data_IF_396311427491
#
_entry.id   IF_396311427491
#
_cell.length_a   1.000
_cell.length_b   1.000
_cell.length_c   1.000
_cell.angle_alpha   90.00
_cell.angle_beta   90.00
_cell.angle_gamma   90.00
#
_symmetry.space_group_name_H-M   'P 1'
#
loop_
_entity.id
_entity.type
_entity.pdbx_description
1 polymer ?
#
# COMPACT_ATOMS: atom_id res chain seq x y z
N UNK A 1 -55.98 13.40 5.10
CA UNK A 1 -55.12 13.07 3.63
C UNK A 1 -54.46 13.70 2.98
N UNK A 2 -53.51 14.14 2.50
CA UNK A 2 -52.65 12.88 1.56
C UNK A 2 -51.07 13.18 1.81
N UNK A 3 -50.50 11.81 2.03
CA UNK A 3 -49.18 11.74 2.33
C UNK A 3 -48.29 11.88 0.73
N UNK A 4 -47.77 12.68 0.71
CA UNK A 4 -46.37 12.82 -0.68
C UNK A 4 -45.30 11.96 -0.54
N UNK A 5 -45.09 10.89 -0.86
CA UNK A 5 -44.52 9.99 -0.81
C UNK A 5 -43.44 10.64 -2.26
N UNK A 6 -42.13 11.12 -1.85
CA UNK A 6 -41.29 11.38 -2.93
C UNK A 6 -40.25 10.02 -3.11
N UNK A 7 -40.69 9.29 -4.09
CA UNK A 7 -39.93 7.77 -4.57
C UNK A 7 -38.03 7.89 -4.02
N UNK A 8 -37.75 7.28 -4.26
CA UNK A 8 -36.30 7.37 -4.33
C UNK A 8 -35.69 6.92 -5.67
N UNK A 9 -34.49 7.42 -5.89
CA UNK A 9 -34.66 7.51 -7.33
C UNK A 9 -33.97 5.63 -7.79
N UNK A 10 -34.76 5.00 -8.63
CA UNK A 10 -34.55 3.98 -8.53
C UNK A 10 -32.88 3.97 -9.08
N UNK A 11 -31.88 2.98 -8.38
CA UNK A 11 -30.37 3.06 -8.37
C UNK A 11 -30.55 2.25 -9.31
N UNK A 12 -29.89 1.97 -10.52
CA UNK A 12 -29.64 1.07 -11.45
C UNK A 12 -28.58 0.40 -11.38
N UNK A 13 -28.60 -0.70 -10.80
CA UNK A 13 -27.49 -1.62 -9.64
C UNK A 13 -26.67 -1.95 -11.13
N UNK A 14 -25.93 -2.38 -11.07
CA UNK A 14 -24.43 -2.78 -12.00
C UNK A 14 -24.86 -4.00 -12.28
N UNK A 15 -24.73 -4.81 -13.01
CA UNK A 15 -24.94 -5.97 -13.02
C UNK A 15 -23.62 -6.97 -13.13
N UNK A 16 -23.21 -7.85 -12.59
CA UNK A 16 -22.05 -8.48 -11.52
C UNK A 16 -21.09 -9.02 -12.64
N UNK A 17 -22.16 -9.52 -13.86
CA UNK A 17 -21.76 -10.43 -14.95
C UNK A 17 -21.08 -9.40 -15.88
N UNK A 18 -21.34 -8.03 -15.78
CA UNK A 18 -20.92 -6.94 -16.86
C UNK A 18 -19.77 -6.29 -16.85
N UNK A 19 -19.46 -6.47 -15.18
CA UNK A 19 -18.14 -6.35 -14.28
C UNK A 19 -16.90 -7.52 -15.05
N UNK A 20 -17.67 -8.66 -14.22
CA UNK A 20 -16.67 -9.67 -14.85
C UNK A 20 -16.30 -10.02 -16.22
N UNK A 21 -17.10 -9.26 -17.15
CA UNK A 21 -16.98 -10.06 -18.37
C UNK A 21 -15.92 -9.00 -19.05
N UNK A 22 -15.68 -7.58 -18.16
CA UNK A 22 -14.52 -6.32 -18.91
C UNK A 22 -13.64 -7.11 -17.82
N UNK A 23 -13.58 -7.60 -17.34
CA UNK A 23 -12.45 -8.33 -16.10
C UNK A 23 -11.30 -9.15 -16.58
N UNK A 24 -12.31 -9.89 -17.98
CA UNK A 24 -11.63 -11.45 -18.51
C UNK A 24 -11.15 -10.78 -19.71
N UNK A 25 -12.03 -9.76 -20.31
CA UNK A 25 -11.26 -9.07 -21.36
C UNK A 25 -9.75 -8.54 -21.09
N UNK A 26 -9.61 -8.42 -19.80
CA UNK A 26 -8.14 -7.58 -19.34
C UNK A 26 -8.64 -6.22 -19.16
N UNK A 27 -9.38 -5.47 -19.14
CA UNK A 27 -9.62 -3.97 -18.78
C UNK A 27 -9.36 -4.00 -17.47
N UNK A 28 -8.17 -2.29 -17.14
CA UNK A 28 -8.23 -2.01 -15.87
C UNK A 28 -9.46 -1.63 -15.33
N UNK A 29 -9.48 -2.01 -13.88
CA UNK A 29 -10.38 -1.45 -13.41
C UNK A 29 -11.09 0.34 -13.35
N UNK A 30 -9.75 1.21 -13.26
CA UNK A 30 -10.33 2.24 -13.81
C UNK A 30 -11.13 2.60 -15.54
N UNK A 31 -10.31 1.54 -16.29
CA UNK A 31 -11.44 1.76 -17.41
C UNK A 31 -12.98 1.36 -17.45
N UNK A 32 -13.04 0.11 -16.50
CA UNK A 32 -14.51 -0.30 -16.22
C UNK A 32 -15.01 0.67 -15.24
N UNK A 33 -14.59 1.38 -14.59
CA UNK A 33 -15.26 2.48 -13.74
C UNK A 33 -16.01 3.56 -15.06
N UNK A 34 -14.76 3.58 -15.65
CA UNK A 34 -15.39 5.32 -16.62
C UNK A 34 -16.09 4.77 -17.47
N UNK A 35 -15.98 3.33 -18.13
CA UNK A 35 -16.84 3.10 -18.88
C UNK A 35 -18.50 2.64 -18.46
N UNK A 36 -18.53 1.69 -17.07
CA UNK A 36 -19.75 2.28 -16.51
C UNK A 36 -20.69 3.70 -16.06
N UNK A 37 -19.63 4.54 -16.00
CA UNK A 37 -19.91 5.43 -15.28
C UNK A 37 -20.51 6.40 -16.84
N UNK A 38 -19.97 6.20 -17.88
CA UNK A 38 -20.71 7.14 -18.52
C UNK A 38 -22.14 6.23 -19.20
N UNK A 39 -22.57 5.47 -18.70
CA UNK A 39 -23.68 4.77 -18.94
C UNK A 39 -24.37 4.36 -17.70
N UNK A 40 -24.17 5.99 -17.16
CA UNK A 40 -25.28 6.24 -15.83
C UNK A 40 -25.03 5.48 -14.51
N UNK A 41 -24.26 4.63 -14.14
CA UNK A 41 -24.30 3.88 -13.04
C UNK A 41 -23.57 4.81 -12.06
N UNK A 42 -24.20 4.77 -10.35
CA UNK A 42 -23.60 5.48 -9.67
C UNK A 42 -22.24 4.80 -9.02
N UNK A 43 -21.10 5.61 -8.69
CA UNK A 43 -19.74 5.00 -8.36
C UNK A 43 -19.87 4.00 -6.91
N UNK A 44 -21.12 4.34 -6.22
CA UNK A 44 -21.01 2.68 -5.39
C UNK A 44 -21.92 1.88 -5.86
N UNK A 45 -22.75 1.85 -6.55
CA UNK A 45 -23.20 0.53 -7.34
C UNK A 45 -21.99 0.28 -8.41
N UNK A 46 -20.96 0.44 -8.95
CA UNK A 46 -19.94 0.09 -9.65
C UNK A 46 -18.81 -0.40 -8.67
N UNK A 47 -18.65 -0.10 -7.87
CA UNK A 47 -17.91 -0.60 -6.77
C UNK A 47 -18.31 -1.48 -5.68
N UNK A 48 -19.35 -1.67 -5.46
CA UNK A 48 -20.20 -2.98 -4.83
C UNK A 48 -20.17 -4.06 -5.43
N UNK A 49 -20.18 -3.75 -7.32
CA UNK A 49 -19.99 -4.93 -8.29
C UNK A 49 -19.43 -5.28 -8.59
N UNK A 50 -18.36 -4.70 -8.28
CA UNK A 50 -16.58 -4.43 -8.21
C UNK A 50 -16.04 -5.96 -7.37
N UNK A 51 -16.39 -5.01 -5.97
CA UNK A 51 -16.27 -6.20 -4.95
C UNK A 51 -16.56 -7.34 -5.06
N UNK A 52 -17.86 -7.75 -5.44
CA UNK A 52 -18.50 -8.81 -5.21
C UNK A 52 -17.89 -9.73 -6.86
N UNK A 53 -17.68 -9.31 -7.78
CA UNK A 53 -17.20 -9.82 -8.83
C UNK A 53 -16.07 -10.49 -8.41
N UNK A 54 -15.16 -9.98 -7.85
CA UNK A 54 -13.66 -10.26 -7.26
C UNK A 54 -13.85 -11.38 -6.57
N UNK A 55 -14.90 -11.37 -5.57
CA UNK A 55 -15.45 -12.01 -4.63
C UNK A 55 -16.15 -13.92 -5.03
N UNK A 56 -16.77 -13.60 -6.39
CA UNK A 56 -17.73 -14.26 -7.42
C UNK A 56 -16.67 -14.98 -7.88
N UNK A 57 -15.39 -14.72 -8.22
CA UNK A 57 -14.49 -15.38 -9.84
C UNK A 57 -13.32 -15.75 -9.20
N UNK A 58 -12.51 -15.89 -7.40
CA UNK A 58 -12.16 -16.51 -7.09
C UNK A 58 -12.48 -17.49 -6.75
N UNK A 59 -12.42 -18.61 -7.04
CA UNK A 59 -12.73 -20.39 -6.75
C UNK A 59 -10.68 -20.66 -6.55
N UNK A 60 -10.74 -20.91 -5.04
CA UNK A 60 -9.20 -21.11 -4.43
C UNK A 60 -7.77 -20.86 -5.22
N UNK A 61 -7.71 -19.68 -5.67
CA UNK A 61 -6.20 -19.08 -5.97
C UNK A 61 -6.19 -17.95 -4.69
N UNK A 62 -5.16 -17.61 -4.22
CA UNK A 62 -4.58 -16.89 -2.57
C UNK A 62 -4.58 -15.73 -3.63
N UNK A 63 -5.28 -14.63 -3.15
CA UNK A 63 -5.33 -13.19 -3.76
C UNK A 63 -3.80 -12.58 -3.45
N UNK A 64 -3.72 -11.97 -5.04
CA UNK A 64 -2.69 -11.04 -4.49
C UNK A 64 -3.40 -9.75 -4.31
N UNK A 65 -3.19 -9.04 -3.24
CA UNK A 65 -3.48 -7.98 -2.18
C UNK A 65 -3.14 -6.95 -3.24
N UNK A 66 -3.78 -6.44 -3.41
CA UNK A 66 -4.21 -5.06 -3.94
C UNK A 66 -4.95 -4.29 -2.25
N UNK A 67 -4.01 -3.78 -1.90
CA UNK A 67 -4.48 -2.86 -0.62
C UNK A 67 -4.86 -1.28 -1.27
N UNK A 68 -6.11 -1.15 -1.11
CA UNK A 68 -6.96 0.01 -1.17
C UNK A 68 -7.26 0.52 0.43
N UNK A 69 -6.30 1.31 0.65
CA UNK A 69 -6.66 1.67 2.07
C UNK A 69 -7.71 3.25 1.56
N UNK A 70 -8.99 3.60 2.00
CA UNK A 70 -9.70 4.52 2.53
C UNK A 70 -9.56 4.35 3.70
N UNK A 71 -9.40 6.02 3.95
CA UNK A 71 -9.63 6.85 5.55
C UNK A 71 -10.96 6.70 5.73
N UNK A 72 -11.12 6.12 6.92
CA UNK A 72 -12.47 7.10 7.50
C UNK A 72 -12.24 8.32 7.71
N UNK A 73 -13.88 9.24 7.28
CA UNK A 73 -14.39 9.92 7.66
C UNK A 73 -16.02 10.25 8.69
N UNK A 74 -15.88 10.07 9.79
CA UNK A 74 -16.85 10.23 10.51
C UNK A 74 -18.05 11.00 10.18
N UNK A 75 -19.47 10.39 10.84
CA UNK A 75 -20.67 11.08 10.87
C UNK A 75 -20.43 12.45 10.89
N UNK A 76 -20.42 13.30 10.41
CA UNK A 76 -21.63 14.32 11.07
C UNK A 76 -22.45 15.16 10.44
N UNK A 77 -23.63 14.99 11.16
CA UNK A 77 -25.35 15.64 10.67
C UNK A 77 -25.08 16.84 11.31
N UNK A 78 -25.24 17.69 10.95
CA UNK A 78 -25.85 18.62 11.75
C UNK A 78 -26.22 20.18 10.76
N UNK A 79 -27.64 20.45 10.05
CA UNK A 79 -28.08 21.16 9.58
C UNK A 79 -29.68 21.29 10.49
N UNK A 80 -29.83 22.71 10.99
CA UNK A 80 -30.40 23.85 9.82
C UNK A 80 -29.69 25.55 10.54
N UNK A 81 -29.97 26.38 9.59
CA UNK A 81 -31.00 27.56 9.77
C UNK A 81 -30.91 28.12 8.20
N UNK A 82 -32.26 28.56 8.16
CA UNK A 82 -32.43 29.59 6.94
C UNK A 82 -32.33 31.10 7.13
N UNK A 83 -32.47 31.70 5.71
CA UNK A 83 -32.71 33.49 5.32
C UNK A 83 -31.60 34.76 6.06
N UNK A 84 -31.97 35.40 4.28
CA UNK A 84 -32.54 35.78 3.36
C UNK A 84 -31.50 36.18 2.09
N UNK A 85 -32.32 35.96 1.14
CA UNK A 85 -31.37 36.25 0.03
C UNK A 85 -31.03 37.58 -0.29
N UNK A 86 -29.59 37.98 -0.78
CA UNK A 86 -29.41 39.22 -1.26
C UNK A 86 -28.32 38.65 -2.42
N UNK A 87 -28.25 39.51 -3.51
CA UNK A 87 -27.16 39.88 -4.28
C UNK A 87 -26.39 38.45 -5.13
N UNK A 88 -26.35 38.66 -5.89
CA UNK A 88 -25.81 37.82 -6.83
C UNK A 88 -24.04 38.22 -6.67
N UNK A 89 -23.00 37.33 -6.12
CA UNK A 89 -22.36 37.97 -6.69
C UNK A 89 -21.36 37.58 -8.13
N UNK A 90 -21.54 38.16 -8.82
CA UNK A 90 -20.48 38.14 -10.41
C UNK A 90 -19.89 36.78 -10.68
N UNK A 91 -19.68 36.05 -11.40
CA UNK A 91 -19.25 35.03 -12.05
C UNK A 91 -18.14 35.68 -12.32
N UNK A 92 -16.72 36.04 -11.29
CA UNK A 92 -15.33 35.99 -11.40
C UNK A 92 -15.07 34.97 -11.78
N UNK A 93 -14.45 34.54 -12.90
CA UNK A 93 -13.85 33.61 -13.94
C UNK A 93 -12.65 33.25 -12.38
N UNK A 94 -13.16 32.54 -11.93
CA UNK A 94 -11.99 31.88 -10.51
C UNK A 94 -11.44 31.06 -11.78
N UNK A 95 -10.14 31.15 -12.11
CA UNK A 95 -8.82 30.41 -12.50
C UNK A 95 -9.31 29.38 -11.61
N UNK A 96 -9.51 28.25 -12.21
CA UNK A 96 -9.22 26.59 -11.50
C UNK A 96 -7.73 26.18 -11.10
N UNK A 97 -7.29 26.95 -10.74
CA UNK A 97 -5.85 26.76 -9.42
C UNK A 97 -6.04 25.27 -9.51
N UNK A 98 -4.98 24.92 -10.19
CA UNK A 98 -4.71 23.03 -10.76
C UNK A 98 -5.10 22.15 -9.77
N UNK A 99 -5.55 21.18 -10.37
CA UNK A 99 -5.89 20.08 -9.57
C UNK A 99 -4.07 19.55 -9.15
N UNK A 100 -3.44 19.79 -10.19
CA UNK A 100 -2.00 19.20 -10.09
C UNK A 100 -1.21 19.66 -9.04
N UNK A 101 -0.87 21.32 -8.57
CA UNK A 101 -0.31 21.32 -7.02
C UNK A 101 -0.89 20.80 -5.75
N UNK A 102 -2.01 19.89 -5.83
CA UNK A 102 -3.16 19.08 -4.61
C UNK A 102 -1.99 17.66 -5.14
N UNK A 103 -1.66 17.28 -6.13
CA UNK A 103 -1.41 15.82 -6.31
C UNK A 103 0.04 15.42 -5.91
N UNK A 104 0.75 16.74 -6.10
CA UNK A 104 2.09 17.04 -6.21
C UNK A 104 2.54 16.72 -4.45
N UNK A 105 2.05 17.89 -3.36
CA UNK A 105 2.01 17.67 -2.31
C UNK A 105 1.42 16.13 -1.87
N UNK A 106 0.56 15.59 -1.86
CA UNK A 106 0.00 14.07 -1.83
C UNK A 106 1.07 13.18 -1.53
N UNK A 107 1.75 13.22 -3.69
CA UNK A 107 2.69 12.65 -3.78
C UNK A 107 3.91 12.55 -3.01
N UNK A 108 4.56 13.25 -2.44
CA UNK A 108 5.48 14.44 -2.00
C UNK A 108 5.18 13.55 -0.19
N UNK A 109 4.14 13.96 0.34
CA UNK A 109 3.39 13.07 1.58
C UNK A 109 3.54 11.74 1.48
N UNK A 110 3.17 11.05 0.33
CA UNK A 110 3.21 9.27 0.47
C UNK A 110 4.50 8.89 0.40
N UNK A 111 5.54 9.64 -0.72
CA UNK A 111 6.82 8.96 -0.55
C UNK A 111 7.73 9.41 1.03
N UNK A 112 7.28 10.20 1.52
CA UNK A 112 8.15 10.56 2.67
C UNK A 112 7.38 9.54 3.83
N UNK A 113 6.06 9.38 3.71
CA UNK A 113 5.65 8.66 5.00
C UNK A 113 6.05 7.13 4.13
N UNK A 114 5.88 6.38 3.17
CA UNK A 114 6.66 5.15 2.84
C UNK A 114 8.04 4.87 2.85
N UNK A 115 8.53 6.02 3.10
CA UNK A 115 9.85 5.82 3.33
C UNK A 115 10.43 5.77 4.55
N UNK A 116 9.70 6.17 5.64
CA UNK A 116 9.51 6.59 7.04
C UNK A 116 9.00 4.87 7.67
N UNK A 117 8.42 4.35 6.88
CA UNK A 117 8.02 2.82 7.25
C UNK A 117 8.89 1.89 6.60
N UNK A 118 9.27 2.02 5.55
CA UNK A 118 10.33 1.48 4.79
C UNK A 118 11.37 1.22 5.82
N UNK A 119 11.95 2.53 6.41
CA UNK A 119 13.34 2.30 7.05
C UNK A 119 12.86 1.87 8.60
N UNK A 120 11.93 2.12 9.06
CA UNK A 120 11.29 1.33 10.61
C UNK A 120 10.86 -0.15 10.36
N UNK A 121 10.72 -0.84 8.90
CA UNK A 121 11.16 -2.35 8.32
C UNK A 121 12.62 -2.31 8.28
N UNK A 122 13.17 -1.66 7.87
CA UNK A 122 14.79 -2.10 7.45
C UNK A 122 15.54 -2.03 9.12
N UNK A 123 15.15 -1.24 10.35
CA UNK A 123 15.27 -1.58 11.34
C UNK A 123 15.11 -2.81 11.89
N UNK A 124 13.94 -3.39 12.04
CA UNK A 124 13.45 -4.70 12.00
C UNK A 124 14.10 -5.56 11.28
N UNK A 125 14.76 -6.14 10.22
CA UNK A 125 15.64 -6.78 9.62
C UNK A 125 16.68 -6.56 10.10
N UNK A 126 17.24 -5.63 10.48
CA UNK A 126 19.10 -5.80 11.13
C UNK A 126 18.79 -6.12 12.39
N UNK A 127 17.88 -5.62 13.68
CA UNK A 127 17.51 -6.46 14.69
C UNK A 127 17.33 -7.66 14.65
N UNK A 128 16.27 -8.19 13.82
CA UNK A 128 16.20 -10.02 13.37
C UNK A 128 17.34 -10.44 12.98
N UNK A 129 18.34 -10.00 12.71
CA UNK A 129 19.67 -10.31 12.03
C UNK A 129 20.39 -11.08 13.52
N UNK A 130 20.44 -9.65 14.43
CA UNK A 130 21.41 -10.14 15.40
C UNK A 130 20.64 -10.81 16.28
N UNK A 131 18.99 -10.72 16.46
CA UNK A 131 18.55 -11.91 17.23
C UNK A 131 18.72 -13.53 16.53
N UNK A 132 19.30 -13.70 15.56
CA UNK A 132 19.02 -15.09 14.95
C UNK A 132 20.74 -15.24 15.10
N UNK A 133 21.54 -14.49 15.00
CA UNK A 133 22.98 -14.87 15.36
C UNK A 133 23.27 -15.11 17.13
N UNK A 134 22.41 -14.51 17.81
CA UNK A 134 22.56 -14.75 18.96
C UNK A 134 22.01 -15.66 19.73
N UNK A 135 20.47 -16.08 18.96
CA UNK A 135 19.99 -17.59 19.48
C UNK A 135 20.85 -18.52 18.55
N UNK A 136 21.88 -18.56 17.29
CA UNK A 136 22.56 -19.73 16.83
C UNK A 136 23.75 -19.74 18.03
N UNK A 137 24.57 -18.62 18.31
CA UNK A 137 25.48 -18.87 19.49
C UNK A 137 24.44 -19.50 20.80
N UNK A 138 23.44 -18.81 21.66
CA UNK A 138 22.83 -19.93 22.43
C UNK A 138 23.04 -21.31 21.92
N UNK A 139 22.52 -21.89 20.68
CA UNK A 139 22.06 -23.11 20.21
C UNK A 139 23.24 -23.75 20.05
N UNK A 140 25.10 -23.24 19.45
CA UNK A 140 26.10 -23.98 19.89
C UNK A 140 26.54 -23.82 21.57
N UNK A 141 25.92 -23.17 22.31
CA UNK A 141 26.70 -23.39 23.61
C UNK A 141 26.03 -24.61 24.18
N UNK A 142 24.75 -24.72 23.94
CA UNK A 142 23.69 -25.95 24.40
C UNK A 142 24.22 -26.98 23.86
N UNK A 143 24.48 -26.42 22.57
CA UNK A 143 25.17 -28.56 21.67
C UNK A 143 26.47 -28.61 22.81
N UNK A 144 27.60 -27.02 22.55
CA UNK A 144 28.74 -27.82 23.52
C UNK A 144 28.62 -28.14 25.31
N UNK A 145 27.42 -27.76 25.39
CA UNK A 145 27.25 -28.32 26.66
C UNK A 145 26.59 -29.62 26.90
N UNK A 146 25.82 -30.04 25.85
CA UNK A 146 25.08 -31.22 26.09
C UNK A 146 26.41 -32.62 25.50
N UNK A 147 26.94 -31.66 24.41
CA UNK A 147 28.22 -33.07 24.36
C UNK A 147 29.11 -33.37 25.41
N UNK A 148 29.33 -32.00 26.39
CA UNK A 148 30.37 -32.57 27.61
C UNK A 148 28.99 -33.55 28.62
N UNK A 149 28.34 -33.11 28.61
CA UNK A 149 27.05 -34.05 29.68
C UNK A 149 27.07 -35.33 29.29
N UNK A 150 26.83 -36.24 28.17
CA UNK A 150 26.52 -37.08 27.39
C UNK A 150 28.06 -37.79 26.73
N UNK A 151 27.89 -39.09 27.29
CA UNK A 151 28.97 -39.93 27.02
C UNK A 151 29.05 -40.89 26.08
N UNK A 152 27.97 -40.90 24.99
CA UNK A 152 27.64 -41.63 24.30
C UNK A 152 28.58 -41.07 22.81
N UNK A 153 29.40 -42.26 22.69
CA UNK A 153 29.70 -41.88 21.30
C UNK A 153 28.53 -41.23 19.64
N UNK A 154 27.68 -41.92 19.67
CA UNK A 154 26.75 -41.72 18.66
C UNK A 154 26.13 -40.52 18.99
N UNK A 155 26.05 -39.76 19.94
CA UNK A 155 25.84 -38.31 20.39
C UNK A 155 26.89 -37.30 19.39
N UNK A 156 28.09 -37.98 19.83
CA UNK A 156 29.05 -37.46 19.53
C UNK A 156 28.80 -36.37 17.48
N UNK A 157 28.92 -37.63 17.10
CA UNK A 157 28.79 -37.58 15.75
C UNK A 157 27.62 -36.70 15.22
N UNK A 158 26.36 -36.57 16.00
CA UNK A 158 25.68 -36.41 15.58
C UNK A 158 25.38 -34.33 15.46
N UNK A 159 26.09 -34.22 16.88
CA UNK A 159 26.75 -33.09 17.37
C UNK A 159 27.82 -32.48 16.70
N UNK A 160 28.37 -33.06 15.97
CA UNK A 160 29.37 -32.21 15.00
C UNK A 160 28.50 -32.44 13.61
N UNK A 161 27.37 -33.11 13.48
CA UNK A 161 26.73 -32.58 12.23
C UNK A 161 26.07 -31.54 12.27
N UNK A 162 25.30 -31.12 13.28
CA UNK A 162 25.06 -30.04 13.94
C UNK A 162 25.48 -28.82 14.06
N UNK A 163 27.09 -28.69 14.63
CA UNK A 163 27.77 -27.94 14.26
C UNK A 163 28.18 -27.63 13.27
N UNK A 164 28.57 -28.29 12.17
CA UNK A 164 28.82 -27.88 11.02
C UNK A 164 27.44 -27.36 9.94
N UNK A 165 26.42 -27.57 10.39
CA UNK A 165 25.16 -27.06 9.98
C UNK A 165 25.14 -25.47 10.64
N UNK A 166 25.75 -25.39 11.95
CA UNK A 166 25.22 -23.58 11.57
C UNK A 166 26.14 -23.33 11.78
N UNK A 167 27.40 -23.89 11.60
CA UNK A 167 28.52 -22.53 11.15
C UNK A 167 28.16 -22.16 9.24
N UNK A 168 27.16 -23.19 8.59
CA UNK A 168 26.86 -22.82 7.40
C UNK A 168 25.86 -21.93 7.59
N UNK A 169 24.90 -21.86 8.65
CA UNK A 169 23.55 -20.91 8.88
C UNK A 169 24.20 -19.60 9.33
N UNK A 170 25.41 -19.86 10.61
CA UNK A 170 25.98 -18.33 10.40
C UNK A 170 26.36 -17.71 9.45
N UNK A 171 26.99 -18.35 8.41
CA UNK A 171 28.08 -17.96 7.30
C UNK A 171 26.47 -17.50 5.74
N UNK A 172 25.43 -17.98 6.10
CA UNK A 172 24.61 -17.44 5.39
C UNK A 172 23.57 -15.93 5.55
N UNK A 173 23.12 -16.77 6.70
CA UNK A 173 22.76 -15.66 7.74
C UNK A 173 23.95 -13.74 7.48
N UNK A 174 24.93 -14.27 7.73
CA UNK A 174 26.06 -13.00 7.74
C UNK A 174 26.28 -12.50 6.32
N UNK A 175 25.85 -13.11 5.45
CA UNK A 175 26.09 -13.21 3.68
C UNK A 175 24.63 -12.70 3.63
N UNK A 176 23.82 -12.91 4.00
CA UNK A 176 22.64 -12.21 3.85
C UNK A 176 22.51 -10.53 4.03
N UNK A 177 22.47 -10.17 5.59
CA UNK A 177 22.80 -9.19 6.24
C UNK A 177 24.11 -8.51 5.31
N UNK A 178 25.23 -8.62 5.01
CA UNK A 178 26.03 -7.97 3.79
C UNK A 178 25.09 -7.70 2.57
N UNK A 179 24.32 -8.98 1.95
CA UNK A 179 23.92 -8.13 0.73
C UNK A 179 22.72 -7.26 1.03
N UNK A 180 22.37 -7.52 2.45
CA UNK A 180 20.93 -6.53 3.09
C UNK A 180 21.69 -4.78 3.21
N UNK A 181 22.68 -4.77 3.34
CA UNK A 181 23.54 -3.64 4.17
C UNK A 181 23.91 -2.97 2.62
N UNK A 182 24.51 -3.90 1.87
CA UNK A 182 25.18 -3.35 0.41
C UNK A 182 23.64 -3.00 -0.75
N UNK A 183 22.63 -2.99 -0.19
CA UNK A 183 21.68 -2.61 -1.38
C UNK A 183 20.58 -1.13 -0.29
N UNK A 184 20.90 -1.25 0.60
CA UNK A 184 20.36 -0.19 0.88
C UNK A 184 20.77 1.24 0.55
N UNK A 185 21.92 1.45 0.31
CA UNK A 185 22.44 2.84 0.09
C UNK A 185 21.73 3.40 -1.83
N UNK A 186 21.50 2.05 -2.25
CA UNK A 186 20.90 2.00 -3.71
C UNK A 186 19.89 2.31 -3.57
N UNK A 187 18.95 2.08 -2.86
CA UNK A 187 17.43 2.43 -2.83
C UNK A 187 17.21 3.65 -1.95
N UNK A 188 17.98 3.90 -1.08
CA UNK A 188 18.09 5.36 -0.30
C UNK A 188 18.49 6.29 -1.50
N UNK A 189 18.85 6.45 -2.33
CA UNK A 189 19.42 6.92 -3.47
C UNK A 189 18.83 6.94 -4.50
N UNK A 190 17.68 6.36 -5.04
CA UNK A 190 16.49 5.99 -5.58
C UNK A 190 15.55 6.87 -5.16
N UNK A 191 15.59 6.70 -3.89
CA UNK A 191 14.19 7.44 -3.51
C UNK A 191 14.47 9.07 -3.35
N UNK A 192 15.87 9.42 -3.05
CA UNK A 192 16.10 10.73 -3.18
C UNK A 192 16.49 11.32 -4.75
N UNK A 193 16.66 10.56 -5.53
CA UNK A 193 16.47 10.81 -6.33
C UNK A 193 14.71 11.14 -7.22
N UNK A 194 13.78 9.99 -6.80
CA UNK A 194 12.25 10.23 -6.73
C UNK A 194 12.14 11.34 -6.33
N UNK A 195 12.67 12.00 -4.92
CA UNK A 195 11.85 13.51 -4.44
C UNK A 195 12.64 14.39 -5.49
N UNK A 196 13.95 14.37 -5.68
CA UNK A 196 14.58 15.47 -6.64
C UNK A 196 13.71 15.66 -7.92
N UNK A 197 13.33 14.23 -8.83
CA UNK A 197 12.44 14.33 -9.78
C UNK A 197 11.09 15.04 -9.77
N UNK A 198 10.35 14.87 -8.59
CA UNK A 198 9.75 15.49 -8.23
C UNK A 198 9.49 17.10 -7.83
N UNK A 199 10.59 17.45 -6.98
CA UNK A 199 10.89 18.72 -7.03
C UNK A 199 11.28 19.43 -7.98
N UNK A 200 11.77 18.96 -9.01
CA UNK A 200 12.70 19.82 -10.07
C UNK A 200 11.26 19.87 -11.62
N UNK A 201 10.46 19.15 -10.89
CA UNK A 201 8.98 19.16 -11.88
C UNK A 201 8.35 20.43 -11.12
N UNK A 202 8.49 20.44 -9.90
CA UNK A 202 7.38 21.63 -9.34
C UNK A 202 8.39 22.63 -9.82
N UNK A 203 9.51 23.14 -9.87
CA UNK A 203 10.12 24.22 -10.36
C UNK A 203 10.04 24.48 -11.79
N UNK A 204 9.88 23.51 -12.80
CA UNK A 204 9.72 23.73 -13.90
C UNK A 204 8.02 24.03 -14.23
N UNK A 205 6.86 23.67 -13.13
CA UNK A 205 5.70 23.97 -13.70
C UNK A 205 5.40 25.38 -13.36
N UNK A 206 6.20 26.06 -11.75
CA UNK A 206 6.07 26.97 -11.27
C UNK A 206 6.76 28.37 -12.18
N UNK A 207 7.98 28.18 -12.95
CA UNK A 207 8.27 29.03 -14.39
C UNK A 207 7.40 29.02 -15.53
N UNK A 208 6.80 28.08 -15.79
CA UNK A 208 5.94 28.04 -16.62
C UNK A 208 4.44 29.14 -16.23
N UNK A 209 4.32 29.48 -15.01
CA UNK A 209 3.40 30.34 -14.94
C UNK A 209 3.60 31.58 -14.45
N UNK A 210 4.51 31.84 -14.51
CA UNK A 210 5.12 33.26 -14.80
C UNK A 210 5.42 34.21 -15.94
N UNK A 211 5.38 33.34 -17.48
CA UNK A 211 5.77 33.23 -18.66
C UNK A 211 4.68 33.23 -19.42
N UNK A 212 3.55 33.21 -18.88
CA UNK A 212 2.14 33.45 -19.63
C UNK A 212 1.50 34.92 -18.69
#
# INVERSE_FOLDING_TARGET
>A
MGLFHKKPKDEKLVPIEEVQKMTKRGMSDKDIIKHLKSKGYSYESIESAMLRAVKEGVGDEPPKQMEMQSPAMDNIFELPQEFPAAAEPEFGTGEIEQPEVMLEELIEGIVEDKWRKFDDRLKKIDDNFDRMRAEIKQFEAKLDQTKRESPTHELDSRMADISEQLEDLEARVGGLEKAFKQFLPSLTRNIESLSHMIHEMKDKQAMHEEEI
#
